data_IF_714732590413
#
_entry.id   IF_714732590413
#
_cell.length_a   1.000
_cell.length_b   1.000
_cell.length_c   1.000
_cell.angle_alpha   90.00
_cell.angle_beta   90.00
_cell.angle_gamma   90.00
#
_symmetry.space_group_name_H-M   'P 1'
#
loop_
_entity.id
_entity.type
_entity.pdbx_description
1 polymer ?
#
# COMPACT_ATOMS: atom_id res chain seq x y z
N UNK A 1 -14.30 -15.38 -29.54
CA UNK A 1 -13.12 -15.90 -29.89
C UNK A 1 -11.76 -14.27 -30.51
N UNK A 2 -12.53 -13.55 -29.72
CA UNK A 2 -11.45 -12.55 -29.13
C UNK A 2 -11.34 -12.27 -27.93
N UNK A 3 -10.99 -12.56 -26.66
CA UNK A 3 -11.15 -12.21 -25.34
C UNK A 3 -9.63 -10.92 -25.29
N UNK A 4 -10.07 -9.99 -25.65
CA UNK A 4 -9.51 -8.62 -25.41
C UNK A 4 -9.96 -8.04 -24.19
N UNK A 5 -9.33 -8.63 -23.22
CA UNK A 5 -9.54 -7.79 -21.91
C UNK A 5 -9.13 -6.10 -22.10
N UNK A 6 -9.87 -4.96 -21.63
CA UNK A 6 -9.21 -3.44 -22.01
C UNK A 6 -8.22 -3.32 -21.94
N UNK A 7 -7.25 -3.28 -22.26
CA UNK A 7 -5.46 -3.40 -21.97
C UNK A 7 -5.28 -2.03 -20.91
N UNK A 8 -5.06 -1.43 -20.09
CA UNK A 8 -4.60 -1.07 -19.43
C UNK A 8 -3.70 0.31 -20.42
N UNK A 9 -3.90 1.62 -20.73
CA UNK A 9 -2.93 2.53 -21.55
C UNK A 9 -1.23 2.03 -20.82
N UNK A 10 -0.24 1.88 -21.70
CA UNK A 10 1.53 1.45 -21.26
C UNK A 10 1.78 2.52 -20.98
N UNK A 11 1.00 3.90 -20.68
CA UNK A 11 1.37 4.83 -19.80
C UNK A 11 1.34 4.80 -18.26
N UNK A 12 0.32 3.68 -17.84
CA UNK A 12 0.04 3.50 -16.63
C UNK A 12 0.54 2.35 -15.99
N UNK A 13 1.63 1.39 -16.67
CA UNK A 13 2.12 0.31 -16.19
C UNK A 13 3.47 0.68 -16.18
N UNK A 14 4.04 1.57 -14.99
CA UNK A 14 4.83 1.45 -14.27
C UNK A 14 4.67 0.14 -13.10
N UNK A 15 5.09 -0.72 -13.79
CA UNK A 15 4.99 -2.49 -13.10
C UNK A 15 5.42 -2.39 -11.64
N UNK A 16 6.62 -1.36 -11.20
CA UNK A 16 7.65 -1.83 -10.47
C UNK A 16 7.36 -1.07 -9.05
N UNK A 17 6.64 -0.11 -9.56
CA UNK A 17 6.17 0.59 -8.44
C UNK A 17 5.34 0.09 -6.66
N UNK A 18 5.69 -0.16 -5.59
CA UNK A 18 4.71 -0.46 -4.53
C UNK A 18 4.08 0.68 -4.53
N UNK A 19 2.62 -0.14 -4.56
CA UNK A 19 1.33 0.44 -4.32
C UNK A 19 0.80 0.97 -2.36
N UNK A 20 1.11 -0.15 -2.02
CA UNK A 20 1.06 -0.57 -0.92
C UNK A 20 2.13 -0.96 -0.06
N UNK A 21 2.07 -0.22 1.69
CA UNK A 21 3.35 -0.63 2.23
C UNK A 21 2.67 -0.98 3.70
N UNK A 22 3.60 -2.45 4.17
CA UNK A 22 3.23 -2.88 5.49
C UNK A 22 4.53 -2.74 6.48
N UNK A 23 4.48 -2.86 7.42
CA UNK A 23 5.31 -2.83 8.31
C UNK A 23 5.38 -4.62 8.92
N UNK A 24 6.53 -4.96 8.83
CA UNK A 24 6.61 -6.50 9.09
C UNK A 24 7.56 -6.70 10.09
N UNK A 25 7.34 -7.30 11.42
CA UNK A 25 7.81 -7.25 12.63
C UNK A 25 8.18 -8.78 13.00
N UNK A 26 9.75 -9.26 13.50
CA UNK A 26 9.70 -10.57 14.21
C UNK A 26 8.43 -11.04 14.73
N UNK A 27 8.26 -12.51 15.42
CA UNK A 27 7.74 -12.63 16.39
C UNK A 27 8.13 -12.56 17.53
N UNK A 28 9.49 -12.76 17.50
CA UNK A 28 10.26 -12.72 18.94
C UNK A 28 11.54 -11.76 18.12
N UNK A 29 11.53 -10.73 19.36
CA UNK A 29 12.56 -10.12 19.26
C UNK A 29 14.07 -9.93 18.92
N UNK A 30 14.17 -11.29 19.13
CA UNK A 30 15.78 -11.82 18.89
C UNK A 30 16.04 -12.35 17.53
N UNK A 31 14.76 -12.51 16.88
CA UNK A 31 14.98 -13.10 15.16
C UNK A 31 14.87 -11.87 14.50
N UNK A 32 15.17 -10.64 14.72
CA UNK A 32 15.31 -9.51 13.76
C UNK A 32 15.85 -9.64 12.83
N UNK A 33 17.01 -9.98 13.04
CA UNK A 33 18.25 -9.92 11.67
C UNK A 33 18.19 -11.29 11.22
N UNK A 34 17.73 -12.64 11.47
CA UNK A 34 17.17 -13.54 10.71
C UNK A 34 16.21 -13.06 9.67
N UNK A 35 15.21 -12.48 10.11
CA UNK A 35 13.81 -11.56 9.64
C UNK A 35 14.46 -10.80 8.44
N UNK A 36 15.43 -10.14 8.76
CA UNK A 36 15.90 -8.93 7.49
C UNK A 36 17.08 -9.92 6.87
N UNK A 37 17.73 -10.79 7.41
CA UNK A 37 18.65 -11.92 5.94
C UNK A 37 17.78 -12.25 5.33
N UNK A 38 16.43 -12.92 5.65
CA UNK A 38 15.20 -13.21 4.90
C UNK A 38 14.47 -12.49 3.68
N UNK A 39 14.62 -11.70 3.92
CA UNK A 39 13.26 -10.61 3.36
C UNK A 39 14.51 -10.03 2.23
N UNK A 40 15.85 -9.90 2.37
CA UNK A 40 17.43 -9.56 1.92
C UNK A 40 17.19 -10.40 0.78
N UNK A 41 16.89 -11.48 0.75
CA UNK A 41 17.21 -12.47 0.23
C UNK A 41 15.98 -12.58 -0.82
N UNK A 42 14.87 -12.86 -0.54
CA UNK A 42 13.52 -12.60 -0.75
C UNK A 42 13.14 -11.57 -1.74
N UNK A 43 14.11 -10.52 -1.14
CA UNK A 43 14.00 -8.94 -2.42
C UNK A 43 14.31 -8.75 -3.79
N UNK A 44 15.84 -10.24 -3.52
CA UNK A 44 17.18 -10.40 -4.90
C UNK A 44 15.66 -11.23 -5.50
N UNK A 45 14.93 -11.94 -5.24
CA UNK A 45 14.14 -12.82 -6.24
C UNK A 45 12.91 -12.14 -6.84
N UNK A 46 12.33 -11.27 -5.75
CA UNK A 46 11.29 -10.67 -5.96
C UNK A 46 11.40 -8.71 -6.39
N UNK A 47 11.28 -8.82 -7.65
CA UNK A 47 11.51 -7.52 -8.23
C UNK A 47 10.34 -6.13 -7.78
N UNK A 48 9.44 -6.69 -7.41
CA UNK A 48 8.20 -6.32 -6.84
C UNK A 48 8.50 -5.65 -4.98
N UNK A 49 9.22 -5.87 -4.61
CA UNK A 49 9.53 -5.70 -2.93
C UNK A 49 10.00 -4.77 -3.05
N UNK A 50 9.82 -3.22 -2.18
CA UNK A 50 10.29 -2.18 -1.55
C UNK A 50 10.51 -2.45 -0.25
N UNK A 51 12.12 -2.53 0.25
CA UNK A 51 12.41 -3.22 1.25
C UNK A 51 13.12 -1.26 2.15
N UNK A 52 13.20 -1.08 3.10
CA UNK A 52 13.47 -0.22 3.79
C UNK A 52 13.49 -0.45 5.39
N UNK A 53 14.31 -0.64 6.05
CA UNK A 53 14.77 -0.90 7.41
C UNK A 53 14.69 0.04 8.11
N UNK A 54 13.18 0.07 9.18
CA UNK A 54 12.80 0.74 10.09
C UNK A 54 13.91 0.62 10.66
N UNK A 55 15.19 1.81 11.31
CA UNK A 55 16.15 1.28 12.14
C UNK A 55 15.75 2.15 13.30
N UNK A 56 15.45 0.95 14.24
CA UNK A 56 15.12 1.29 16.03
C UNK A 56 17.23 1.22 16.33
N UNK A 57 17.82 2.50 15.88
CA UNK A 57 19.32 3.07 15.81
C UNK A 57 19.87 3.86 16.30
N UNK A 58 19.14 5.47 16.48
CA UNK A 58 19.15 6.71 17.65
C UNK A 58 17.97 7.39 17.21
N UNK A 59 16.62 7.23 17.82
CA UNK A 59 15.70 7.94 18.81
C UNK A 59 14.71 7.24 19.31
N UNK A 60 14.34 7.63 20.32
CA UNK A 60 13.08 7.36 21.45
C UNK A 60 11.99 7.25 20.98
N UNK A 61 11.97 6.95 19.38
CA UNK A 61 10.95 7.09 18.74
C UNK A 61 10.25 6.57 17.70
N UNK A 62 9.84 5.76 17.10
CA UNK A 62 9.74 4.87 16.12
C UNK A 62 9.63 3.60 15.72
N UNK A 63 9.64 2.70 16.57
CA UNK A 63 8.60 1.73 15.94
C UNK A 63 7.37 2.39 16.94
N UNK A 64 6.17 1.59 15.93
CA UNK A 64 5.00 1.74 17.04
C UNK A 64 5.26 1.17 18.60
N UNK A 65 4.69 1.67 19.69
CA UNK A 65 5.57 1.25 21.25
C UNK A 65 5.19 0.35 21.56
N UNK A 66 5.33 -0.97 20.66
CA UNK A 66 4.82 -2.28 21.30
C UNK A 66 5.60 -3.24 20.41
N UNK A 67 6.38 -3.04 19.51
CA UNK A 67 6.60 -4.42 18.02
C UNK A 67 7.82 -4.50 18.74
N UNK A 68 8.81 -3.02 18.63
CA UNK A 68 10.34 -3.47 18.45
C UNK A 68 10.94 -3.04 17.35
N UNK A 69 12.08 -3.50 16.42
CA UNK A 69 12.83 -3.11 15.30
C UNK A 69 11.74 -4.25 14.31
N UNK A 70 11.71 -3.66 12.96
CA UNK A 70 10.81 -3.54 12.05
C UNK A 70 11.37 -3.19 10.55
N UNK A 71 10.58 -3.59 9.74
CA UNK A 71 11.24 -3.63 8.13
C UNK A 71 9.82 -2.69 7.49
N UNK A 72 9.95 -1.94 7.03
CA UNK A 72 8.82 -1.46 6.07
C UNK A 72 9.24 -1.87 4.54
N UNK A 73 7.93 -2.76 4.21
CA UNK A 73 8.25 -3.78 2.97
C UNK A 73 6.86 -2.52 2.01
N UNK A 74 7.62 -2.54 0.92
CA UNK A 74 6.03 -1.89 -0.51
C UNK A 74 5.80 -3.01 -1.23
N UNK A 75 4.81 -2.91 -1.31
CA UNK A 75 3.85 -4.17 -2.11
C UNK A 75 3.46 -3.63 -3.47
N UNK A 76 3.02 -4.48 -4.26
CA UNK A 76 2.50 -4.28 -5.90
C UNK A 76 0.85 -4.51 -5.23
N UNK A 77 0.01 -5.37 -4.06
CA UNK A 77 -1.19 -5.50 -4.07
C UNK A 77 -0.85 -6.15 -2.79
N UNK A 78 -2.69 -6.28 -2.48
CA UNK A 78 -3.06 -7.65 -1.21
C UNK A 78 -2.43 -8.99 -1.75
N UNK A 79 -2.44 -9.72 -2.65
CA UNK A 79 -1.87 -10.91 -2.83
C UNK A 79 -0.81 -11.17 -2.89
N UNK A 80 0.21 -9.91 -3.44
CA UNK A 80 1.38 -9.61 -2.78
C UNK A 80 1.99 -9.87 -1.90
N UNK A 81 1.24 -9.46 -1.10
CA UNK A 81 1.46 -9.28 0.43
C UNK A 81 1.42 -10.93 1.03
N UNK A 82 0.12 -11.38 0.88
CA UNK A 82 -0.04 -13.20 1.08
C UNK A 82 0.81 -14.26 0.64
N UNK A 83 1.46 -13.73 -0.40
CA UNK A 83 2.44 -14.94 -1.59
C UNK A 83 3.73 -14.08 -0.65
N UNK A 84 4.10 -13.22 0.15
CA UNK A 84 5.51 -12.74 0.86
C UNK A 84 5.31 -13.40 1.94
N UNK A 85 4.13 -13.43 2.41
CA UNK A 85 3.91 -14.29 4.07
C UNK A 85 3.89 -15.92 3.88
N UNK A 86 3.68 -16.05 3.30
CA UNK A 86 3.58 -17.75 2.29
C UNK A 86 4.96 -18.11 2.23
N UNK A 87 5.97 -17.69 1.46
CA UNK A 87 7.02 -17.63 1.08
C UNK A 87 8.26 -17.65 2.55
N UNK A 88 7.78 -16.50 3.09
CA UNK A 88 8.62 -16.25 4.10
C UNK A 88 9.05 -17.35 5.07
N UNK A 89 7.94 -17.98 5.21
CA UNK A 89 7.06 -19.61 6.41
C UNK A 89 7.71 -20.50 5.43
N UNK A 90 7.45 -20.70 4.27
CA UNK A 90 7.74 -21.91 2.86
C UNK A 90 9.45 -21.91 2.64
N UNK A 91 10.12 -21.04 2.42
CA UNK A 91 11.49 -20.72 2.23
C UNK A 91 12.33 -20.91 3.36
N UNK A 92 11.95 -19.95 4.66
CA UNK A 92 12.57 -19.40 5.50
C UNK A 92 12.57 -20.07 7.19
N UNK A 93 11.18 -20.69 7.25
CA UNK A 93 10.68 -20.68 8.06
C UNK A 93 10.27 -20.02 9.26
N UNK A 94 10.20 -18.96 8.73
CA UNK A 94 10.24 -17.71 9.42
C UNK A 94 8.67 -17.34 9.53
N UNK A 95 8.31 -16.95 10.53
CA UNK A 95 6.72 -16.23 11.01
C UNK A 95 6.82 -14.74 10.99
N UNK A 96 6.06 -14.13 10.68
CA UNK A 96 5.89 -12.53 11.19
C UNK A 96 4.51 -11.87 11.09
N UNK A 97 4.89 -11.01 11.98
CA UNK A 97 3.68 -9.92 12.12
C UNK A 97 3.59 -8.85 10.97
N UNK A 98 2.31 -9.06 10.34
CA UNK A 98 2.66 -8.13 9.35
C UNK A 98 1.71 -7.63 9.16
N UNK A 99 1.49 -6.02 9.78
CA UNK A 99 0.90 -5.30 9.65
C UNK A 99 -0.13 -4.60 8.50
N UNK A 100 -1.39 -4.36 8.88
CA UNK A 100 -2.38 -4.07 7.72
C UNK A 100 -1.79 -3.07 7.07
N UNK A 101 -2.21 -3.34 5.84
CA UNK A 101 -0.89 -2.63 4.28
C UNK A 101 -1.86 -1.23 4.79
N UNK A 102 -1.56 -0.36 4.13
CA UNK A 102 -1.68 1.33 3.88
C UNK A 102 -1.08 1.74 2.46
N UNK A 103 -2.10 2.54 2.02
CA UNK A 103 -1.59 3.73 0.67
C UNK A 103 -0.83 4.68 1.15
N UNK A 104 0.09 5.20 0.24
CA UNK A 104 0.90 6.15 0.57
C UNK A 104 -0.19 7.34 0.07
N UNK A 105 0.37 8.88 0.81
CA UNK A 105 -0.96 9.60 0.96
C UNK A 105 0.73 10.69 0.40
N UNK A 106 -0.07 11.73 -0.45
CA UNK A 106 0.39 12.79 -0.94
C UNK A 106 -0.27 14.46 -0.31
N UNK A 107 0.77 14.79 0.64
CA UNK A 107 1.04 15.71 1.22
C UNK A 107 1.36 16.60 1.35
N UNK A 108 0.57 18.13 1.01
CA UNK A 108 1.17 19.96 0.27
C UNK A 108 1.37 20.43 2.08
N UNK A 109 2.53 20.29 2.62
CA UNK A 109 1.94 21.52 3.65
C UNK A 109 2.23 22.66 2.98
N UNK A 110 1.20 23.24 3.27
CA UNK A 110 1.26 25.09 3.01
C UNK A 110 2.19 26.32 4.09
N UNK A 111 2.05 27.38 3.35
CA UNK A 111 2.50 28.26 4.35
C UNK A 111 1.77 28.77 5.28
N UNK A 112 2.44 29.39 6.23
CA UNK A 112 1.38 29.99 7.63
C UNK A 112 2.34 30.51 8.26
N UNK A 113 1.98 31.04 9.29
CA UNK A 113 2.98 31.95 10.26
C UNK A 113 3.23 30.57 11.14
N UNK A 114 2.47 29.82 11.33
CA UNK A 114 3.76 29.03 12.45
C UNK A 114 4.93 28.10 12.32
N UNK A 115 4.90 27.50 10.56
CA UNK A 115 5.96 27.05 10.28
C UNK A 115 7.14 27.80 9.32
N UNK A 116 7.04 28.62 9.24
CA UNK A 116 8.16 29.18 8.21
C UNK A 116 8.67 28.99 6.99
N UNK A 117 7.57 28.32 6.39
CA UNK A 117 7.45 27.39 4.76
C UNK A 117 7.05 29.11 4.09
N UNK A 118 7.93 29.38 3.11
CA UNK A 118 7.98 30.68 2.18
C UNK A 118 7.13 29.92 0.77
N UNK A 119 7.15 28.75 0.19
CA UNK A 119 6.56 27.98 -0.46
C UNK A 119 5.53 26.69 -0.34
N UNK A 120 4.60 26.06 -0.75
CA UNK A 120 4.26 24.76 -0.65
C UNK A 120 5.20 23.50 -0.84
N UNK A 121 5.21 22.31 -0.02
CA UNK A 121 6.20 21.62 -0.11
C UNK A 121 5.53 20.71 0.26
N UNK A 122 5.51 19.57 -1.05
CA UNK A 122 4.61 18.35 -0.86
C UNK A 122 5.94 17.00 -0.53
N UNK A 123 5.38 16.42 0.21
CA UNK A 123 5.98 14.89 0.53
C UNK A 123 4.89 13.58 0.07
N UNK A 124 5.83 12.80 -0.12
CA UNK A 124 4.74 11.21 -0.23
C UNK A 124 5.26 10.81 1.70
N UNK A 125 4.01 10.66 2.47
CA UNK A 125 4.03 9.98 3.48
C UNK A 125 2.98 8.79 3.36
N UNK A 126 4.07 7.70 4.13
CA UNK A 126 3.57 6.51 3.52
C UNK A 126 2.84 5.67 5.83
N UNK A 127 4.09 6.44 6.74
CA UNK A 127 4.20 6.38 7.99
C UNK A 127 2.80 7.16 8.55
N UNK A 128 2.10 6.79 9.80
CA UNK A 128 1.42 7.69 10.48
C UNK A 128 2.35 8.38 11.58
N UNK A 129 3.97 7.58 11.79
CA UNK A 129 4.79 8.32 12.33
C UNK A 129 5.58 9.76 12.01
N UNK A 130 5.25 9.67 10.47
CA UNK A 130 5.49 10.90 9.54
C UNK A 130 4.01 11.56 9.32
N UNK A 131 2.88 11.59 10.15
CA UNK A 131 1.87 12.36 9.60
C UNK A 131 1.76 13.73 9.84
N UNK A 132 1.13 14.55 9.36
CA UNK A 132 1.76 16.30 9.89
C UNK A 132 0.88 16.55 11.27
N UNK A 133 1.46 17.59 12.13
CA UNK A 133 1.18 17.55 13.53
C UNK A 133 -0.79 18.63 12.98
N UNK A 134 -1.80 18.43 13.95
CA UNK A 134 -2.65 18.90 13.72
C UNK A 134 -3.08 19.91 13.74
N UNK A 135 -2.12 21.12 14.35
CA UNK A 135 -1.89 22.68 14.06
C UNK A 135 -1.02 23.00 12.75
N UNK A 136 -0.43 21.93 11.56
CA UNK A 136 -0.32 22.35 10.41
C UNK A 136 -1.62 22.73 9.42
N UNK A 137 -1.28 23.91 8.67
CA UNK A 137 -1.67 23.45 7.58
C UNK A 137 -1.79 22.61 6.54
N UNK A 138 -2.49 21.68 6.00
CA UNK A 138 -2.21 20.69 5.06
C UNK A 138 -3.30 20.39 3.73
N UNK A 139 -2.52 19.87 2.45
CA UNK A 139 -4.02 19.66 1.93
C UNK A 139 -3.12 18.40 1.41
N UNK A 140 -4.12 17.29 2.03
CA UNK A 140 -4.45 15.61 1.93
C UNK A 140 -4.88 15.21 0.17
N UNK A 141 -3.80 14.37 -0.06
CA UNK A 141 -4.64 13.37 -1.24
C UNK A 141 -4.32 11.88 -1.49
N UNK A 142 -5.02 11.47 -1.39
CA UNK A 142 -4.88 9.93 -1.37
C UNK A 142 -5.36 9.12 -3.19
N UNK A 143 -4.53 8.03 -3.21
CA UNK A 143 -5.04 7.32 -4.28
C UNK A 143 -6.00 6.83 -4.40
N UNK A 144 -6.85 7.32 -5.93
CA UNK A 144 -7.94 6.96 -6.09
C UNK A 144 -7.87 5.89 -7.05
N UNK A 145 -8.58 4.50 -7.80
CA UNK A 145 -8.29 4.00 -8.86
C UNK A 145 -9.70 3.65 -9.58
N UNK A 146 -9.51 3.34 -10.63
CA UNK A 146 -10.52 3.05 -11.63
C UNK A 146 -10.79 1.15 -11.05
N UNK A 147 -12.22 1.50 -10.74
CA UNK A 147 -12.66 -0.24 -10.72
C UNK A 147 -13.72 -0.50 -11.87
N UNK A 148 -13.40 -1.77 -12.46
CA UNK A 148 -14.61 -2.85 -13.66
C UNK A 148 -14.67 -3.65 -12.92
N UNK A 149 -16.59 -3.76 -12.38
CA UNK A 149 -16.62 -5.00 -12.15
C UNK A 149 -17.94 -5.27 -12.76
N UNK A 150 -17.56 -6.65 -13.36
CA UNK A 150 -18.30 -7.66 -13.77
C UNK A 150 -19.15 -8.37 -12.92
N UNK A 151 -20.27 -8.40 -13.16
CA UNK A 151 -21.51 -9.15 -12.19
C UNK A 151 -22.60 -9.09 -12.92
N UNK A 152 -23.43 -10.79 -12.30
CA UNK A 152 -24.60 -11.00 -13.29
C UNK A 152 -25.65 -9.58 -12.39
N UNK A 153 -26.27 -9.86 -13.40
CA UNK A 153 -27.73 -8.77 -13.14
C UNK A 153 -28.22 -8.24 -11.82
N UNK A 154 -28.03 -9.66 -11.03
CA UNK A 154 -29.25 -9.94 -10.31
C UNK A 154 -28.22 -9.24 -8.74
N UNK A 155 -27.28 -9.55 -8.72
CA UNK A 155 -26.22 -8.97 -7.70
C UNK A 155 -25.44 -7.35 -8.19
N UNK A 156 -26.07 -6.43 -8.89
CA UNK A 156 -25.78 -4.66 -9.63
C UNK A 156 -26.35 -4.66 -7.95
N UNK A 157 -27.57 -4.43 -7.63
CA UNK A 157 -27.53 -3.43 -6.61
C UNK A 157 -26.71 -3.87 -5.42
N UNK A 158 -26.57 -4.91 -4.80
CA UNK A 158 -25.57 -4.94 -3.97
C UNK A 158 -23.97 -4.67 -3.99
N UNK A 159 -23.82 -4.85 -5.79
CA UNK A 159 -22.08 -4.53 -5.76
C UNK A 159 -22.62 -2.57 -6.06
N UNK A 160 -23.20 -2.01 -6.31
CA UNK A 160 -23.81 -0.37 -6.36
C UNK A 160 -23.54 0.00 -4.61
N UNK A 161 -24.39 -0.53 -3.87
CA UNK A 161 -24.29 -0.22 -2.12
C UNK A 161 -23.08 -0.29 -2.01
N UNK A 162 -22.39 -1.46 -2.09
CA UNK A 162 -20.90 -1.73 -1.96
C UNK A 162 -20.01 -0.62 -2.64
N UNK A 163 -20.23 -0.30 -3.45
CA UNK A 163 -19.10 0.61 -4.12
C UNK A 163 -18.98 2.06 -3.43
N UNK A 164 -20.74 2.39 -3.16
CA UNK A 164 -21.37 3.45 -2.56
C UNK A 164 -20.44 3.54 -1.12
N UNK A 165 -20.79 2.57 -0.31
CA UNK A 165 -20.23 2.65 1.07
C UNK A 165 -18.41 2.57 0.82
N UNK A 166 -18.11 2.37 0.20
CA UNK A 166 -16.56 2.64 -0.19
C UNK A 166 -16.29 4.04 -0.67
N UNK A 167 -17.00 4.95 -0.69
CA UNK A 167 -16.92 6.69 -1.28
C UNK A 167 -16.78 6.77 -2.48
N UNK A 168 -17.40 5.41 -3.16
CA UNK A 168 -16.56 5.16 -5.08
C UNK A 168 -17.64 6.49 -5.33
N UNK A 169 -17.62 7.11 -6.59
CA UNK A 169 -17.96 7.97 -7.61
C UNK A 169 -18.01 8.03 -9.00
N UNK A 170 -19.24 8.32 -9.79
CA UNK A 170 -18.68 8.22 -11.35
C UNK A 170 -19.53 7.22 -11.72
N UNK A 171 -20.16 6.57 -11.13
CA UNK A 171 -20.84 4.83 -10.87
C UNK A 171 -21.46 4.39 -12.71
N UNK A 172 -20.58 4.10 -13.46
CA UNK A 172 -21.61 4.18 -14.80
C UNK A 172 -21.69 2.63 -15.40
N UNK A 173 -22.79 1.86 -16.31
CA UNK A 173 -23.18 0.52 -15.95
C UNK A 173 -23.85 0.33 -16.93
N UNK A 174 -23.13 -0.53 -17.83
CA UNK A 174 -23.37 -1.42 -19.38
C UNK A 174 -23.58 -2.66 -19.23
N UNK A 175 -25.15 -2.73 -19.42
CA UNK A 175 -25.22 -4.13 -19.94
C UNK A 175 -24.13 -5.18 -20.83
N UNK A 176 -24.09 -6.11 -20.47
CA UNK A 176 -22.88 -6.93 -21.43
C UNK A 176 -23.98 -8.00 -22.05
N UNK A 177 -24.06 -7.90 -23.20
CA UNK A 177 -24.64 -8.99 -24.30
C UNK A 177 -23.89 -10.05 -25.00
N UNK A 178 -24.28 -10.52 -25.74
CA UNK A 178 -23.76 -12.10 -26.08
C UNK A 178 -23.06 -11.07 -27.54
N UNK A 179 -23.59 -10.45 -28.23
CA UNK A 179 -22.62 -9.64 -29.14
C UNK A 179 -21.41 -8.82 -28.32
N UNK A 180 -21.49 -8.41 -27.55
CA UNK A 180 -20.77 -7.31 -26.64
C UNK A 180 -18.95 -8.22 -25.79
N UNK A 181 -19.72 -9.49 -26.11
CA UNK A 181 -18.33 -10.71 -25.49
C UNK A 181 -17.53 -11.18 -27.00
#
# INVERSE_FOLDING_TARGET
KNLALPTLPDALVNVSKAVLFASVHPMDGDEFDQLAAAVDKLALNDTGLEVTKTSGSNSEVQGGPFLGPGLRIGFQGLLHVEIFRQRLMDEFGLEAIVTQPKVPYRITSLPSKNNNLEEPVTRIVEDLAEWPKPAERVKIEEPVVQVRIVAPVEYVGNVMKLITSKRGFGLETEPLDEETW
#
